data_IF_062418914837
#
_entry.id   IF_062418914837
#
_cell.length_a   1.000
_cell.length_b   1.000
_cell.length_c   1.000
_cell.angle_alpha   90.00
_cell.angle_beta   90.00
_cell.angle_gamma   90.00
#
_symmetry.space_group_name_H-M   'P 1'
#
loop_
_entity.id
_entity.type
_entity.pdbx_description
1 polymer ?
#
# COMPACT_ATOMS: atom_id res chain seq x y z
N UNK A 1 -2.31 30.61 -2.14
CA UNK A 1 -1.31 30.63 -0.85
C UNK A 1 -1.40 29.08 -0.70
N UNK A 2 -0.28 28.26 -0.72
CA UNK A 2 0.30 26.72 -0.48
C UNK A 2 0.24 26.65 1.23
N UNK A 3 -0.36 27.85 1.69
CA UNK A 3 0.36 27.56 3.17
C UNK A 3 -0.62 27.27 3.93
N UNK A 4 -2.53 27.37 3.41
CA UNK A 4 -3.24 26.61 4.60
C UNK A 4 -3.89 25.32 4.49
N UNK A 5 -2.68 24.39 4.23
CA UNK A 5 -3.17 22.81 3.64
C UNK A 5 -3.29 21.89 5.01
N UNK A 6 -3.95 20.94 5.48
CA UNK A 6 -4.16 20.38 6.76
C UNK A 6 -3.63 19.44 6.15
N UNK A 7 -2.56 19.07 7.48
CA UNK A 7 -1.09 17.69 7.10
C UNK A 7 -1.60 16.33 8.50
N UNK A 8 -2.32 15.70 7.84
CA UNK A 8 -2.93 14.05 8.71
C UNK A 8 -2.27 13.21 8.92
N UNK A 9 -2.07 12.21 10.11
CA UNK A 9 -2.34 10.73 9.55
C UNK A 9 -3.44 9.93 10.08
N UNK A 10 -3.69 9.10 9.48
CA UNK A 10 -4.77 8.03 10.41
C UNK A 10 -4.42 6.64 9.86
N UNK A 11 -4.82 5.51 10.50
CA UNK A 11 -4.76 4.65 10.89
C UNK A 11 -5.73 3.68 10.22
N UNK A 12 -5.89 3.30 8.83
CA UNK A 12 -7.26 2.56 8.26
C UNK A 12 -6.72 1.04 8.57
N UNK A 13 -8.07 0.29 9.18
CA UNK A 13 -8.59 -0.75 9.44
C UNK A 13 -8.77 -1.81 8.16
N UNK A 14 -7.70 -2.56 7.78
CA UNK A 14 -7.87 -3.01 6.88
C UNK A 14 -8.64 -4.75 6.89
N UNK A 15 -8.73 -5.22 6.45
CA UNK A 15 -9.41 -6.98 6.59
C UNK A 15 -8.87 -7.69 6.00
N UNK A 16 -7.42 -7.65 6.18
CA UNK A 16 -6.55 -8.71 6.03
C UNK A 16 -5.38 -8.92 7.45
N UNK A 17 -5.04 -10.24 7.94
CA UNK A 17 -4.39 -10.33 8.73
C UNK A 17 -2.85 -10.89 8.16
N UNK A 18 -2.16 -10.19 7.69
CA UNK A 18 -0.89 -10.64 6.84
C UNK A 18 -0.25 -11.14 8.48
N UNK A 19 0.29 -10.84 9.25
CA UNK A 19 1.27 -11.43 10.16
C UNK A 19 0.33 -12.64 11.10
N UNK A 20 -0.82 -12.75 11.38
CA UNK A 20 -1.68 -14.01 11.48
C UNK A 20 -1.77 -13.63 13.26
N UNK A 21 -1.83 -12.42 13.53
CA UNK A 21 -1.99 -12.23 15.27
C UNK A 21 -3.17 -12.12 15.57
N UNK A 22 -4.35 -12.71 14.63
CA UNK A 22 -5.72 -12.47 15.17
C UNK A 22 -6.48 -10.88 15.38
N UNK A 23 -5.68 -9.75 14.30
CA UNK A 23 -6.11 -8.60 14.60
C UNK A 23 -6.04 -8.43 13.18
N UNK A 24 -7.23 -7.22 12.82
CA UNK A 24 -6.62 -6.63 11.16
C UNK A 24 -5.90 -5.63 11.04
N UNK A 25 -4.96 -5.69 10.26
CA UNK A 25 -4.08 -5.25 10.04
C UNK A 25 -4.21 -3.40 9.24
N UNK A 26 -3.67 -2.34 10.27
CA UNK A 26 -3.66 -1.11 10.42
C UNK A 26 -2.47 -1.04 9.43
N UNK A 27 -3.49 0.11 8.88
CA UNK A 27 -2.72 0.76 7.43
C UNK A 27 -2.49 2.22 7.56
N UNK A 28 -1.21 2.97 7.82
CA UNK A 28 -0.74 4.01 7.60
C UNK A 28 -1.47 4.59 6.61
N UNK A 29 -2.13 6.11 6.23
CA UNK A 29 -2.26 6.84 5.51
C UNK A 29 -1.97 8.51 5.90
N UNK A 30 -1.04 8.66 5.07
CA UNK A 30 -0.72 9.82 5.17
C UNK A 30 -1.55 10.96 4.10
N UNK A 31 -1.72 12.05 4.48
CA UNK A 31 -3.18 13.57 3.92
C UNK A 31 -2.69 14.50 3.87
N UNK A 32 -2.50 14.75 3.01
CA UNK A 32 -2.97 16.54 2.40
C UNK A 32 -4.03 16.90 2.16
N UNK A 33 -4.69 17.95 2.80
CA UNK A 33 -5.90 17.97 2.15
C UNK A 33 -6.01 19.89 2.07
N UNK A 34 -6.66 20.38 1.05
CA UNK A 34 -7.19 22.13 1.05
C UNK A 34 -8.33 22.08 2.61
N UNK A 35 -8.13 23.28 3.14
CA UNK A 35 -9.08 23.61 4.30
C UNK A 35 -10.51 24.25 2.94
N UNK A 36 -11.81 23.15 3.28
CA UNK A 36 -12.71 23.67 2.57
C UNK A 36 -14.06 23.38 3.54
N UNK A 37 -14.95 23.93 3.16
CA UNK A 37 -16.16 23.66 4.24
C UNK A 37 -17.18 23.11 3.53
N UNK A 38 -17.11 22.06 3.24
CA UNK A 38 -17.52 20.73 1.95
C UNK A 38 -17.08 19.59 1.97
N UNK A 39 -17.15 18.89 1.17
CA UNK A 39 -16.84 17.77 0.62
C UNK A 39 -15.61 17.80 -0.55
N UNK A 40 -14.53 17.02 -0.75
CA UNK A 40 -13.79 17.17 -1.44
C UNK A 40 -13.27 15.33 -2.15
N UNK A 41 -13.06 15.58 -3.06
CA UNK A 41 -12.52 14.31 -3.98
C UNK A 41 -10.71 14.19 -3.95
N UNK A 42 -10.38 12.85 -3.62
CA UNK A 42 -8.91 12.46 -3.49
C UNK A 42 -8.49 11.61 -4.61
N UNK A 43 -7.27 12.05 -5.22
CA UNK A 43 -5.97 11.79 -4.99
C UNK A 43 -4.95 10.59 -4.44
N UNK A 44 -4.91 9.60 -4.53
CA UNK A 44 -4.18 8.24 -3.97
C UNK A 44 -3.31 7.57 -4.43
N UNK A 45 -2.06 7.79 -3.98
CA UNK A 45 -0.83 6.86 -4.40
C UNK A 45 -0.86 5.96 -3.16
N UNK A 46 -1.42 4.79 -3.76
CA UNK A 46 -0.62 3.40 -3.48
C UNK A 46 0.69 3.38 -3.47
N UNK A 47 1.64 3.43 -2.47
CA UNK A 47 2.98 3.27 -2.37
C UNK A 47 3.77 2.27 -1.49
N UNK A 48 4.40 1.11 -1.88
CA UNK A 48 5.01 0.50 -0.69
C UNK A 48 6.41 0.89 -0.70
N UNK A 49 6.86 2.19 -1.11
CA UNK A 49 8.12 2.95 -1.08
C UNK A 49 7.98 3.80 -0.59
N UNK A 50 7.02 4.28 0.14
CA UNK A 50 6.48 5.99 0.98
C UNK A 50 7.22 6.15 2.38
N UNK A 51 6.90 4.82 2.71
CA UNK A 51 7.65 5.19 4.25
C UNK A 51 9.64 4.83 4.25
N UNK A 52 10.19 4.64 3.43
CA UNK A 52 11.33 4.30 3.16
C UNK A 52 11.73 2.92 2.36
N UNK A 53 12.90 2.50 1.91
CA UNK A 53 12.97 1.30 1.59
C UNK A 53 14.44 0.26 1.95
N UNK A 54 14.59 -0.68 2.19
CA UNK A 54 15.45 -1.18 2.88
C UNK A 54 16.61 -1.44 1.82
N UNK A 55 17.17 -1.27 1.21
CA UNK A 55 18.26 -1.64 0.11
C UNK A 55 19.42 -2.59 0.61
N UNK A 56 19.72 -2.40 1.50
CA UNK A 56 20.85 -3.50 2.63
C UNK A 56 20.45 -4.74 2.26
N UNK A 57 19.28 -4.86 2.35
CA UNK A 57 18.09 -6.27 2.62
C UNK A 57 17.87 -6.76 1.13
N UNK A 58 17.03 -5.70 0.46
CA UNK A 58 17.10 -6.35 -0.84
C UNK A 58 18.40 -6.35 -1.72
N UNK A 59 19.43 -5.61 -2.05
CA UNK A 59 20.80 -6.62 -2.26
C UNK A 59 21.67 -7.30 -1.59
N UNK A 60 21.03 -8.11 -0.55
CA UNK A 60 21.47 -9.30 0.04
C UNK A 60 20.39 -10.29 -0.46
N UNK A 61 19.36 -10.21 -0.62
CA UNK A 61 18.16 -10.64 -1.34
C UNK A 61 18.70 -11.15 -3.02
N UNK A 62 19.68 -10.48 -3.74
CA UNK A 62 19.92 -10.93 -4.90
C UNK A 62 20.47 -12.53 -5.40
N UNK A 63 19.74 -13.32 -6.90
CA UNK A 63 19.94 -14.35 -6.96
C UNK A 63 21.37 -13.62 -7.88
N UNK A 64 22.30 -14.56 -7.75
CA UNK A 64 23.46 -15.10 -8.43
C UNK A 64 22.94 -15.58 -10.07
N UNK A 65 23.26 -14.41 -10.89
CA UNK A 65 22.50 -14.93 -12.29
C UNK A 65 23.61 -16.15 -12.94
N UNK A 66 24.89 -16.48 -12.79
CA UNK A 66 25.79 -16.99 -12.98
C UNK A 66 25.51 -19.18 -12.74
N UNK A 67 25.12 -19.92 -13.98
CA UNK A 67 24.66 -21.36 -13.41
C UNK A 67 24.26 -21.95 -14.46
N UNK A 68 23.98 -22.94 -14.79
CA UNK A 68 23.54 -23.65 -15.38
C UNK A 68 22.25 -24.21 -15.57
N UNK A 69 21.23 -24.14 -16.71
CA UNK A 69 20.08 -24.24 -16.99
C UNK A 69 19.50 -25.41 -16.72
N UNK A 70 18.53 -25.16 -16.02
CA UNK A 70 18.08 -26.44 -15.83
C UNK A 70 16.70 -27.20 -16.46
N UNK A 71 16.92 -28.42 -17.26
CA UNK A 71 16.43 -29.16 -18.04
C UNK A 71 14.71 -29.70 -17.27
N UNK A 72 13.84 -28.77 -18.10
CA UNK A 72 12.74 -29.28 -18.06
C UNK A 72 11.60 -30.42 -18.24
N UNK A 73 11.06 -31.19 -17.21
CA UNK A 73 10.43 -32.52 -17.59
C UNK A 73 9.26 -31.58 -18.29
N UNK A 74 8.43 -32.52 -19.50
CA UNK A 74 7.19 -32.04 -19.59
C UNK A 74 6.57 -32.70 -18.53
N UNK A 75 5.59 -31.44 -18.58
CA UNK A 75 4.00 -31.88 -17.86
C UNK A 75 3.34 -30.63 -17.86
N UNK A 76 2.27 -30.67 -17.49
CA UNK A 76 0.87 -29.30 -17.27
C UNK A 76 1.34 -28.89 -16.07
N UNK A 77 0.58 -27.13 -16.16
CA UNK A 77 1.40 -26.19 -14.61
C UNK A 77 -0.75 -26.44 -14.62
N UNK A 78 -1.34 -26.87 -13.08
CA UNK A 78 -2.56 -26.72 -12.38
C UNK A 78 -1.93 -25.49 -11.64
N UNK A 79 -2.86 -24.40 -11.61
CA UNK A 79 -3.34 -23.43 -11.39
C UNK A 79 -4.53 -23.72 -10.26
N UNK A 80 -4.40 -23.40 -9.06
CA UNK A 80 -5.41 -22.90 -8.14
C UNK A 80 -6.17 -21.10 -7.48
N UNK A 81 -7.05 -20.89 -7.63
CA UNK A 81 -7.49 -19.60 -7.62
C UNK A 81 -7.21 -19.01 -6.00
N UNK A 82 -6.72 -18.41 -5.93
CA UNK A 82 -5.71 -18.06 -4.75
C UNK A 82 -7.70 -17.07 -3.97
N UNK A 83 -7.87 -17.70 -2.36
CA UNK A 83 -8.41 -17.70 -1.41
C UNK A 83 -8.17 -16.54 -0.83
N UNK A 84 -9.18 -14.93 -1.09
CA UNK A 84 -8.63 -14.12 -0.17
C UNK A 84 -9.86 -14.43 1.44
N UNK A 85 -8.55 -14.47 2.36
CA UNK A 85 -9.92 -14.40 3.72
C UNK A 85 -9.91 -12.95 4.25
N UNK A 86 -11.19 -12.67 4.73
CA UNK A 86 -11.01 -11.44 5.22
C UNK A 86 -11.44 -11.59 7.11
N UNK A 87 -10.75 -10.58 7.79
CA UNK A 87 -11.04 -10.51 8.76
C UNK A 87 -12.05 -9.53 9.15
N UNK A 88 -12.65 -9.82 10.48
CA UNK A 88 -13.75 -8.75 10.56
C UNK A 88 -12.79 -7.60 11.45
N UNK A 89 -13.91 -6.44 11.89
CA UNK A 89 -13.13 -5.43 12.53
C UNK A 89 -13.21 -5.61 13.79
N UNK A 90 -11.82 -5.13 14.76
CA UNK A 90 -11.68 -5.50 16.22
C UNK A 90 -12.00 -4.72 17.13
N UNK A 91 -12.93 -4.48 18.54
CA UNK A 91 -13.50 -3.91 19.10
C UNK A 91 -14.22 -2.45 19.11
N UNK A 92 -14.48 -2.15 20.20
CA UNK A 92 -15.24 -0.89 20.34
C UNK A 92 -14.33 0.23 20.53
N UNK A 93 -14.59 1.40 20.04
CA UNK A 93 -14.37 2.55 19.56
C UNK A 93 -14.78 3.35 20.13
N UNK A 94 -14.40 4.73 20.28
CA UNK A 94 -14.82 6.39 20.41
C UNK A 94 -14.62 6.81 19.11
N UNK A 95 -15.71 7.44 18.54
CA UNK A 95 -15.93 8.45 17.78
C UNK A 95 -15.08 10.16 18.24
N UNK A 96 -14.48 10.72 17.06
CA UNK A 96 -13.33 11.52 17.41
C UNK A 96 -13.73 12.70 16.31
N UNK A 97 -13.55 13.86 16.25
CA UNK A 97 -14.41 14.85 14.88
C UNK A 97 -12.84 15.29 14.23
N UNK A 98 -11.18 14.71 14.80
CA UNK A 98 -9.99 15.02 14.76
C UNK A 98 -9.27 13.80 14.04
N UNK A 99 -7.75 13.81 13.36
CA UNK A 99 -7.01 12.94 13.44
C UNK A 99 -6.22 13.75 14.24
N UNK A 100 -5.06 13.23 15.22
CA UNK A 100 -4.60 13.69 16.45
C UNK A 100 -2.94 13.05 15.74
N UNK A 101 -2.51 12.60 14.67
CA UNK A 101 -1.18 12.99 14.28
C UNK A 101 -0.97 13.62 13.10
N UNK A 102 -0.16 14.87 13.21
CA UNK A 102 0.41 15.50 12.26
C UNK A 102 1.22 15.35 11.49
N UNK A 103 1.35 15.21 9.73
CA UNK A 103 2.18 14.51 9.13
C UNK A 103 3.25 15.99 9.02
N UNK A 104 4.45 15.66 8.93
CA UNK A 104 5.28 16.31 9.44
C UNK A 104 5.87 16.59 8.23
N UNK A 105 6.06 15.58 7.27
CA UNK A 105 7.07 15.69 5.97
C UNK A 105 6.53 14.51 4.88
N UNK A 106 6.72 14.60 3.75
CA UNK A 106 6.49 13.57 2.48
C UNK A 106 7.93 13.46 2.21
N UNK A 107 8.34 12.76 2.23
CA UNK A 107 10.17 12.64 1.93
C UNK A 107 10.03 12.73 -0.26
N UNK A 108 9.18 12.10 -0.75
CA UNK A 108 8.47 12.12 -1.66
C UNK A 108 7.71 12.32 -2.42
N UNK A 109 6.90 13.51 -2.84
CA UNK A 109 5.54 13.35 -2.95
C UNK A 109 5.51 13.48 -5.20
N UNK A 110 4.54 13.43 -5.37
CA UNK A 110 4.18 13.09 -6.68
C UNK A 110 3.50 14.11 -7.41
N UNK A 111 4.03 14.41 -8.52
CA UNK A 111 4.41 15.88 -8.53
C UNK A 111 2.99 16.34 -9.29
N UNK A 112 2.15 15.45 -10.01
CA UNK A 112 1.07 15.40 -10.35
C UNK A 112 -0.24 15.64 -9.36
N UNK A 113 -0.08 15.22 -8.16
CA UNK A 113 -0.76 15.16 -6.98
C UNK A 113 -0.95 16.34 -5.92
N UNK A 114 0.60 17.40 -6.21
CA UNK A 114 0.83 18.62 -5.85
C UNK A 114 -0.27 19.51 -6.94
N UNK A 115 0.22 18.93 -8.01
CA UNK A 115 -0.83 20.16 -9.08
C UNK A 115 -2.48 20.25 -9.08
N UNK A 116 -3.41 19.15 -8.49
CA UNK A 116 -4.35 18.81 -8.45
C UNK A 116 -4.28 19.54 -6.47
N UNK A 117 -3.97 19.32 -5.70
CA UNK A 117 -3.79 19.92 -4.27
C UNK A 117 -4.45 21.32 -4.09
N UNK A 118 -4.04 22.26 -4.69
CA UNK A 118 -4.52 23.70 -4.66
C UNK A 118 -5.79 23.75 -5.71
N UNK A 119 -5.89 23.01 -6.70
CA UNK A 119 -7.58 22.50 -7.26
C UNK A 119 -8.73 21.93 -6.80
N UNK A 120 -8.08 21.65 -5.17
CA UNK A 120 -9.73 21.27 -4.25
C UNK A 120 -9.55 19.73 -4.32
N UNK A 121 -8.71 19.12 -4.33
CA UNK A 121 -8.20 17.28 -4.25
C UNK A 121 -7.29 17.19 -3.17
N UNK A 122 -7.79 16.36 -2.15
CA UNK A 122 -7.15 15.92 -0.84
C UNK A 122 -5.69 14.62 -1.94
N UNK A 123 -4.95 14.54 -1.21
CA UNK A 123 -3.70 13.79 -1.33
C UNK A 123 -3.43 13.13 -0.33
N UNK A 124 -3.70 11.61 -0.82
CA UNK A 124 -3.34 10.34 0.08
C UNK A 124 -2.08 9.68 -0.30
N UNK A 125 -1.14 9.24 0.14
CA UNK A 125 -0.26 8.36 0.85
C UNK A 125 -0.31 7.64 1.10
N UNK A 126 -0.76 5.96 0.73
CA UNK A 126 -0.87 5.08 1.35
C UNK A 126 0.23 4.13 1.66
N UNK A 127 0.45 3.60 2.82
CA UNK A 127 2.07 2.81 2.82
C UNK A 127 1.63 1.09 2.44
N UNK A 128 0.11 0.83 3.14
CA UNK A 128 0.57 -0.68 2.61
C UNK A 128 0.49 -1.36 4.15
N UNK A 129 0.32 -2.92 3.74
CA UNK A 129 0.73 -3.54 4.73
C UNK A 129 2.21 -4.07 4.82
N UNK A 130 2.75 -4.42 6.14
CA UNK A 130 4.52 -4.61 5.74
C UNK A 130 5.26 -3.48 5.68
N UNK A 131 4.69 -1.94 5.48
CA UNK A 131 5.40 -0.92 5.85
C UNK A 131 6.12 -0.17 7.04
N UNK A 132 6.61 0.81 6.99
CA UNK A 132 6.82 1.27 8.19
C UNK A 132 5.43 2.17 9.25
N UNK A 133 5.29 2.05 9.90
CA UNK A 133 4.13 2.24 10.96
C UNK A 133 2.78 1.45 10.52
N UNK A 134 2.63 1.15 9.62
CA UNK A 134 1.60 0.04 9.36
C UNK A 134 1.95 -0.99 9.91
N UNK A 135 0.88 -2.39 10.25
CA UNK A 135 1.10 -3.52 10.99
C UNK A 135 1.06 -4.59 9.77
N UNK A 136 1.14 -5.91 9.61
CA UNK A 136 1.37 -6.84 8.68
C UNK A 136 2.82 -7.52 8.26
N UNK A 137 2.49 -7.99 7.48
CA UNK A 137 3.60 -8.46 6.40
C UNK A 137 3.90 -7.55 5.10
N UNK A 138 4.93 -7.74 4.30
CA UNK A 138 4.87 -7.33 3.23
C UNK A 138 5.04 -8.41 1.85
N UNK A 139 3.40 -8.71 1.87
CA UNK A 139 2.77 -10.36 1.18
C UNK A 139 3.42 -10.14 -0.38
N UNK A 140 3.34 -8.59 -0.83
CA UNK A 140 3.78 -8.29 -2.48
C UNK A 140 3.07 -8.85 -3.68
N UNK A 141 1.91 -7.55 -4.09
CA UNK A 141 1.32 -7.88 -5.38
C UNK A 141 0.55 -8.87 -5.15
N UNK A 142 0.11 -9.29 -4.06
CA UNK A 142 -1.20 -10.56 -3.90
C UNK A 142 -2.14 -9.35 -3.65
N UNK A 143 -3.75 -10.37 -3.17
CA UNK A 143 -4.73 -9.58 -3.17
C UNK A 143 -5.03 -9.02 -1.97
N UNK A 144 -4.24 -9.45 -0.90
CA UNK A 144 -4.00 -9.14 0.37
C UNK A 144 -3.44 -7.91 0.22
N UNK A 145 -2.42 -7.60 0.20
CA UNK A 145 -2.07 -6.37 -0.04
C UNK A 145 -3.00 -5.42 -1.05
N UNK A 146 -3.83 -5.75 -2.17
CA UNK A 146 -5.01 -4.83 -2.59
C UNK A 146 -5.62 -4.82 -1.96
N UNK A 147 -6.71 -5.80 -0.96
CA UNK A 147 -7.45 -5.40 -0.10
C UNK A 147 -6.84 -4.37 1.01
N UNK A 148 -6.04 -4.86 1.40
CA UNK A 148 -5.13 -3.32 2.11
C UNK A 148 -5.76 -1.80 1.60
N UNK A 149 -5.20 -1.77 0.51
CA UNK A 149 -4.97 -0.21 -0.10
C UNK A 149 -6.72 0.09 -0.32
N UNK A 150 -7.74 -0.94 -0.79
CA UNK A 150 -9.00 -0.78 -0.97
C UNK A 150 -9.51 -0.11 0.46
N UNK A 151 -9.32 -0.87 1.60
CA UNK A 151 -10.00 -0.49 2.47
C UNK A 151 -9.63 0.66 2.73
N UNK A 152 -8.91 1.55 2.55
CA UNK A 152 -8.80 3.06 2.51
C UNK A 152 -9.57 3.94 1.65
N UNK A 153 -10.28 3.07 0.50
CA UNK A 153 -11.01 3.71 -0.08
C UNK A 153 -12.29 3.61 0.11
N UNK A 154 -12.87 2.15 1.24
CA UNK A 154 -13.86 2.08 1.78
C UNK A 154 -14.30 2.98 2.61
N UNK A 155 -12.94 3.35 3.13
CA UNK A 155 -12.85 4.15 4.90
C UNK A 155 -13.37 5.71 4.51
N UNK A 156 -13.02 6.55 3.00
CA UNK A 156 -13.15 7.33 2.62
C UNK A 156 -14.57 7.39 2.14
N UNK A 157 -15.24 6.27 1.78
CA UNK A 157 -16.87 6.31 1.75
C UNK A 157 -16.89 5.59 3.07
N UNK A 158 -16.99 5.67 4.12
CA UNK A 158 -17.78 5.37 5.75
C UNK A 158 -17.91 4.06 5.69
N UNK A 159 -17.09 2.94 4.77
CA UNK A 159 -17.94 1.51 4.90
C UNK A 159 -16.41 1.11 5.70
N UNK A 160 -15.39 1.37 6.03
CA UNK A 160 -14.39 1.10 6.84
C UNK A 160 -13.83 2.20 8.10
N UNK A 161 -13.39 1.24 9.14
CA UNK A 161 -12.90 2.18 10.41
C UNK A 161 -11.52 2.60 9.77
N UNK A 162 -11.14 3.72 10.27
CA UNK A 162 -9.95 4.44 11.07
C UNK A 162 -9.33 4.93 12.30
N UNK A 163 -8.52 4.83 12.65
CA UNK A 163 -7.68 5.48 13.63
C UNK A 163 -6.96 6.57 13.92
N UNK A 164 -7.12 7.35 15.08
CA UNK A 164 -5.78 8.47 15.21
C UNK A 164 -4.37 7.75 15.68
N UNK A 165 -4.68 6.55 16.18
CA UNK A 165 -2.99 5.96 16.40
C UNK A 165 -3.22 4.60 16.41
N UNK A 166 -2.52 3.38 16.95
CA UNK A 166 -2.57 1.47 17.11
C UNK A 166 -3.09 1.12 18.13
N UNK A 167 -3.66 2.50 19.10
CA UNK A 167 -4.15 1.61 20.43
C UNK A 167 -5.96 0.85 19.96
N UNK A 168 -5.95 1.82 18.66
CA UNK A 168 -7.59 1.26 18.20
C UNK A 168 -8.80 1.89 18.58
N UNK A 169 -8.17 2.77 19.56
CA UNK A 169 -9.52 2.98 20.91
C UNK A 169 -10.33 4.09 20.04
N UNK A 170 -9.97 5.20 19.36
CA UNK A 170 -10.45 6.79 18.62
C UNK A 170 -10.44 6.63 17.34
N UNK A 171 -11.76 6.29 17.18
CA UNK A 171 -11.90 6.01 15.57
C UNK A 171 -12.33 7.30 15.18
N UNK A 172 -11.63 8.00 13.61
CA UNK A 172 -11.85 8.98 13.00
C UNK A 172 -12.84 8.99 11.53
N UNK A 173 -13.31 9.55 10.98
CA UNK A 173 -14.23 9.41 10.00
C UNK A 173 -13.67 10.28 8.36
N UNK A 174 -13.89 9.84 7.50
CA UNK A 174 -13.36 10.70 6.39
C UNK A 174 -14.60 11.90 5.88
N UNK A 175 -15.03 12.35 7.14
CA UNK A 175 -16.51 13.51 6.59
C UNK A 175 -16.17 14.51 5.69
N UNK A 176 -14.88 15.00 5.51
CA UNK A 176 -14.48 15.75 4.60
C UNK A 176 -14.52 15.11 3.15
N UNK A 177 -14.12 14.36 2.65
CA UNK A 177 -14.38 13.17 1.84
C UNK A 177 -15.95 13.27 0.76
N UNK A 178 -16.00 13.45 -0.31
CA UNK A 178 -16.98 13.34 -1.05
C UNK A 178 -16.73 11.23 -1.94
N UNK A 179 -16.26 10.73 -1.14
CA UNK A 179 -16.07 8.98 -1.51
C UNK A 179 -15.00 9.05 -2.78
N UNK A 180 -15.02 10.10 -3.61
CA UNK A 180 -14.79 9.81 -4.87
C UNK A 180 -13.27 10.01 -5.10
N UNK A 181 -12.38 9.07 -5.91
CA UNK A 181 -11.33 8.52 -5.34
C UNK A 181 -10.43 8.50 -7.24
N UNK A 182 -9.59 8.83 -7.35
CA UNK A 182 -8.40 8.71 -8.63
C UNK A 182 -7.13 8.04 -8.12
N UNK A 183 -6.62 7.06 -8.64
CA UNK A 183 -5.29 6.72 -8.02
C UNK A 183 -4.32 7.22 -9.41
N UNK A 184 -3.23 7.26 -9.12
CA UNK A 184 -1.85 7.68 -9.40
C UNK A 184 -0.58 7.13 -9.21
N UNK A 185 -0.13 7.20 -9.96
CA UNK A 185 1.96 7.03 -10.26
C UNK A 185 2.52 5.68 -11.13
N UNK A 186 3.87 5.79 -10.51
CA UNK A 186 4.39 5.13 -11.59
C UNK A 186 4.77 3.57 -11.04
N UNK A 187 5.55 2.90 -11.98
CA UNK A 187 5.79 1.58 -11.17
C UNK A 187 5.04 0.70 -10.22
N UNK A 188 5.54 0.36 -9.54
CA UNK A 188 4.72 -0.48 -8.02
C UNK A 188 3.12 0.62 -7.95
N UNK A 189 3.60 1.79 -8.00
CA UNK A 189 2.21 3.16 -8.02
C UNK A 189 1.28 2.37 -8.66
N UNK A 190 1.43 2.07 -9.92
CA UNK A 190 0.66 2.16 -11.06
C UNK A 190 0.17 0.64 -11.11
N UNK A 191 0.77 -0.99 -10.65
CA UNK A 191 0.53 -1.72 -10.25
C UNK A 191 -0.30 -1.88 -9.30
N UNK A 192 -0.50 -1.30 -8.22
CA UNK A 192 -1.20 -0.81 -7.38
C UNK A 192 -2.54 -0.40 -8.08
N UNK A 193 -2.59 0.54 -8.81
CA UNK A 193 -3.62 1.15 -9.59
C UNK A 193 -4.39 -0.10 -10.54
N UNK A 194 -3.38 -0.70 -11.34
CA UNK A 194 -4.22 -2.18 -11.88
C UNK A 194 -4.86 -3.16 -11.00
N UNK A 195 -4.53 -3.50 -10.00
CA UNK A 195 -5.26 -4.26 -8.92
C UNK A 195 -5.97 -3.58 -8.22
N UNK A 196 -5.98 -2.31 -8.15
CA UNK A 196 -7.25 -1.84 -7.08
C UNK A 196 -8.35 -1.75 -8.11
N UNK A 197 -8.82 -1.78 -9.19
CA UNK A 197 -9.41 -1.68 -10.68
C UNK A 197 -10.05 -2.93 -10.84
N UNK A 198 -9.36 -3.67 -10.75
CA UNK A 198 -9.74 -5.33 -10.98
C UNK A 198 -10.87 -5.64 -10.19
N UNK A 199 -10.87 -4.83 -8.44
CA UNK A 199 -12.16 -4.96 -7.22
C UNK A 199 -13.32 -4.46 -7.65
N UNK A 200 -13.07 -4.30 -8.73
CA UNK A 200 -14.87 -3.10 -8.71
C UNK A 200 -15.10 -2.30 -7.64
N UNK A 201 -14.05 -1.94 -6.51
CA UNK A 201 -14.64 -0.92 -5.25
C UNK A 201 -15.31 0.48 -5.68
N UNK A 202 -16.53 0.27 -5.17
CA UNK A 202 -17.11 1.54 -5.21
C UNK A 202 -16.41 2.90 -4.53
N UNK A 203 -16.36 3.78 -5.59
CA UNK A 203 -15.74 5.25 -5.13
C UNK A 203 -14.28 5.27 -6.02
N UNK A 204 -13.87 3.87 -6.17
CA UNK A 204 -12.75 4.12 -7.71
C UNK A 204 -13.28 4.76 -9.01
N UNK A 205 -12.71 5.95 -9.24
CA UNK A 205 -13.87 6.50 -10.19
C UNK A 205 -12.73 6.21 -11.32
N UNK A 206 -11.14 6.57 -11.39
CA UNK A 206 -10.65 6.16 -12.19
C UNK A 206 -8.91 5.97 -11.79
N UNK A 207 -8.29 5.31 -12.44
CA UNK A 207 -6.82 5.38 -12.14
C UNK A 207 -5.63 5.25 -14.08
N UNK A 208 -5.07 6.05 -13.14
CA UNK A 208 -3.70 6.70 -14.13
C UNK A 208 -3.08 6.32 -13.69
N UNK A 209 -2.50 4.36 -14.06
CA UNK A 209 -1.65 3.46 -14.24
C UNK A 209 -0.18 4.17 -14.98
N UNK A 210 0.69 4.36 -14.38
CA UNK A 210 2.07 4.61 -15.34
C UNK A 210 3.07 3.53 -15.10
N UNK A 211 3.34 3.13 -16.13
CA UNK A 211 4.93 1.77 -15.99
C UNK A 211 4.22 1.20 -15.39
N UNK A 212 2.42 0.13 -14.94
CA UNK A 212 2.09 -0.61 -13.74
C UNK A 212 2.14 -1.80 -14.36
N UNK A 213 2.73 -2.74 -13.75
CA UNK A 213 2.66 -3.96 -13.02
C UNK A 213 1.24 -4.60 -13.27
N UNK A 214 1.13 -5.20 -14.84
CA UNK A 214 -0.42 -5.90 -14.85
C UNK A 214 -0.45 -7.75 -14.37
N UNK A 215 0.49 -8.23 -14.57
CA UNK A 215 0.70 -9.63 -14.14
C UNK A 215 2.18 -9.66 -13.77
N UNK A 216 2.35 -9.98 -12.09
CA UNK A 216 3.91 -9.67 -11.87
C UNK A 216 4.72 -11.03 -12.51
N UNK A 217 4.07 -12.09 -12.53
CA UNK A 217 4.49 -13.39 -13.59
C UNK A 217 5.53 -12.40 -14.57
N UNK A 218 4.79 -11.88 -15.61
CA UNK A 218 5.80 -11.19 -16.49
C UNK A 218 6.65 -10.05 -16.09
N UNK A 219 6.90 -9.58 -15.09
CA UNK A 219 7.77 -8.65 -14.29
C UNK A 219 8.65 -9.26 -14.51
N UNK A 220 9.16 -10.83 -13.63
CA UNK A 220 10.27 -11.06 -13.51
C UNK A 220 10.53 -12.64 -14.53
N UNK A 221 9.71 -12.65 -15.71
CA UNK A 221 9.55 -14.22 -16.23
C UNK A 221 9.08 -13.79 -17.43
N UNK A 222 9.93 -14.89 -18.20
CA UNK A 222 9.06 -15.10 -19.65
C UNK A 222 9.14 -15.82 -20.20
N UNK A 223 7.94 -16.66 -20.76
CA UNK A 223 7.78 -17.68 -21.92
C UNK A 223 8.17 -19.03 -20.77
N UNK A 224 8.38 -19.21 -19.40
CA UNK A 224 8.91 -20.18 -19.06
C UNK A 224 10.48 -20.30 -18.04
N UNK A 225 10.57 -19.09 -18.88
CA UNK A 225 12.33 -18.41 -18.04
C UNK A 225 12.14 -17.15 -17.45
N UNK A 226 13.21 -17.87 -16.49
CA UNK A 226 13.99 -16.43 -15.56
C UNK A 226 14.24 -14.89 -16.35
N UNK A 227 13.45 -14.44 -16.16
CA UNK A 227 14.23 -12.94 -17.12
C UNK A 227 13.97 -11.45 -16.16
N UNK A 228 14.91 -11.37 -15.58
CA UNK A 228 14.84 -10.31 -14.78
C UNK A 228 14.75 -8.77 -15.65
N UNK A 229 14.35 -7.81 -14.57
CA UNK A 229 14.30 -6.53 -15.31
C UNK A 229 15.51 -6.06 -15.81
N UNK A 230 14.57 -5.07 -16.94
CA UNK A 230 15.81 -3.99 -17.36
C UNK A 230 16.65 -3.37 -16.65
N UNK A 231 18.24 -3.88 -16.34
CA UNK A 231 19.04 -3.16 -15.97
C UNK A 231 19.15 -3.64 -14.18
N UNK A 232 18.16 -4.92 -13.61
CA UNK A 232 18.12 -5.27 -12.16
C UNK A 232 18.62 -6.80 -12.44
N UNK A 233 19.74 -7.50 -12.70
CA UNK A 233 19.96 -9.05 -12.89
C UNK A 233 20.16 -9.41 -11.37
N UNK A 234 19.48 -10.38 -11.38
CA UNK A 234 19.39 -11.26 -9.96
C UNK A 234 18.04 -10.69 -8.98
N UNK A 235 17.68 -9.83 -9.57
CA UNK A 235 16.27 -9.19 -8.83
C UNK A 235 14.89 -10.24 -8.80
N UNK A 236 14.36 -10.06 -8.01
CA UNK A 236 13.27 -11.25 -8.24
C UNK A 236 12.05 -11.17 -7.01
N UNK A 237 11.11 -11.68 -6.36
CA UNK A 237 10.16 -11.37 -5.96
C UNK A 237 10.58 -11.08 -4.14
N UNK A 238 10.97 -11.61 -3.68
CA UNK A 238 11.90 -11.74 -2.28
C UNK A 238 12.76 -10.56 -2.24
N UNK A 239 13.63 -10.39 -3.41
CA UNK A 239 14.54 -8.92 -3.06
C UNK A 239 13.16 -7.93 -3.16
N UNK A 240 12.36 -7.51 -3.71
CA UNK A 240 11.61 -6.74 -3.34
C UNK A 240 10.24 -6.54 -2.26
N UNK A 241 10.15 -8.02 -1.63
CA UNK A 241 10.13 -7.75 -0.41
C UNK A 241 11.05 -7.30 0.14
N UNK A 242 11.81 -7.94 0.71
CA UNK A 242 13.07 -6.73 2.12
C UNK A 242 13.22 -5.48 0.90
N UNK A 243 12.77 -5.24 -0.06
CA UNK A 243 13.19 -3.91 -0.58
C UNK A 243 11.98 -2.74 -0.02
N UNK A 244 10.67 -3.13 -0.19
CA UNK A 244 9.12 -2.93 0.05
C UNK A 244 9.16 -3.02 2.27
N UNK A 245 9.69 -4.02 2.54
CA UNK A 245 9.32 -4.17 3.81
C UNK A 245 10.05 -3.59 4.93
N UNK A 246 9.69 -2.06 5.15
CA UNK A 246 10.30 -1.03 5.55
C UNK A 246 9.38 -1.12 7.19
N UNK A 247 8.82 -2.17 7.86
CA UNK A 247 8.84 -2.04 9.55
C UNK A 247 10.27 -2.64 10.09
N UNK A 248 10.91 -3.26 8.90
CA UNK A 248 12.55 -3.38 9.36
C UNK A 248 13.54 -2.17 9.54
N UNK A 249 12.67 -0.97 9.21
CA UNK A 249 14.20 -0.03 9.83
C UNK A 249 13.32 0.70 10.99
N UNK A 250 12.43 0.51 11.72
CA UNK A 250 12.01 0.64 12.70
C UNK A 250 12.90 -0.88 13.88
N UNK A 251 13.45 -0.72 14.70
CA UNK A 251 14.56 -1.36 16.02
C UNK A 251 13.23 -2.07 16.69
N UNK A 252 12.28 -1.26 17.43
CA UNK A 252 11.21 -2.08 17.87
C UNK A 252 10.60 -3.36 16.68
N UNK A 253 10.15 -2.91 15.69
CA UNK A 253 9.38 -3.94 14.65
C UNK A 253 10.24 -4.71 14.76
N UNK A 254 11.99 -4.67 13.52
CA UNK A 254 12.59 -5.22 13.94
C UNK A 254 12.52 -6.67 14.60
N UNK A 255 12.92 -6.52 15.98
CA UNK A 255 13.28 -7.16 17.30
C UNK A 255 11.67 -8.34 17.75
N UNK A 256 10.88 -7.18 16.86
CA UNK A 256 9.21 -8.42 17.20
C UNK A 256 9.01 -9.67 15.94
N UNK A 257 9.23 -8.68 14.33
CA UNK A 257 9.28 -9.71 13.32
C UNK A 257 10.06 -10.42 13.16
N UNK A 258 11.74 -10.27 13.70
CA UNK A 258 12.56 -11.46 13.19
C UNK A 258 13.32 -11.94 14.02
N UNK A 259 12.55 -11.35 15.69
CA UNK A 259 12.49 -12.51 16.55
C UNK A 259 12.39 -14.00 16.57
N UNK A 260 13.16 -14.79 16.71
CA UNK A 260 12.52 -16.20 17.07
C UNK A 260 13.01 -16.22 18.20
#
# INVERSE_FOLDING_TARGET
>A
RQHDVIREVVYVESRVDTDKDSLPDLVKVSIIRPRYDGQIPSVMTASPYHQGTNVKASDKALYKMEGELEVKHAHTIELEEPKLNLVEPFGQTELVSEAEERLAHINSSYTLNDYFLPRGFANLYVSGVGTRDSQGLMTNGDYHQIEAYKNVIDWLNGRCRAFTDHTRKRQVKADWSNGKVATTGISYLGTMSNGLATTGVDGLEVIIAEAGISSWYNYYRENGLVTSPGGYPGEDFDSLAELTYSRNLLAGDYIRGNGA
#
